data_IF_316458016642
#
_entry.id   IF_316458016642
#
_cell.length_a   1.000
_cell.length_b   1.000
_cell.length_c   1.000
_cell.angle_alpha   90.00
_cell.angle_beta   90.00
_cell.angle_gamma   90.00
#
_symmetry.space_group_name_H-M   'P 1'
#
loop_
_entity.id
_entity.type
_entity.pdbx_description
1 polymer ?
#
# COMPACT_ATOMS: atom_id res chain seq x y z
N UNK A 1 10.85 -7.21 8.14
CA UNK A 1 9.59 -7.54 8.62
C UNK A 1 8.63 -6.86 9.28
N UNK A 2 7.74 -5.65 8.81
CA UNK A 2 6.92 -5.31 9.11
C UNK A 2 5.26 -4.31 8.49
N UNK A 3 5.03 -5.80 7.92
CA UNK A 3 3.93 -5.04 6.79
C UNK A 3 2.52 -5.77 7.10
N UNK A 4 2.31 -5.84 8.29
CA UNK A 4 1.01 -6.18 9.05
C UNK A 4 0.29 -4.99 9.76
N UNK A 5 0.08 -3.99 9.88
CA UNK A 5 -0.42 -3.58 10.54
C UNK A 5 -1.94 -2.69 10.17
N UNK A 6 -2.09 -2.98 8.63
CA UNK A 6 -2.91 -2.76 8.47
C UNK A 6 -4.33 -3.01 8.28
N UNK A 7 -3.98 -4.64 7.76
CA UNK A 7 -5.23 -5.64 7.87
C UNK A 7 -5.53 -5.98 8.94
N UNK A 8 -5.17 -5.87 10.25
CA UNK A 8 -5.54 -6.46 11.33
C UNK A 8 -7.34 -5.54 12.05
N UNK A 9 -7.20 -3.90 11.47
CA UNK A 9 -8.24 -3.35 11.33
C UNK A 9 -9.57 -4.25 11.26
N UNK A 10 -9.23 -4.73 10.25
CA UNK A 10 -10.69 -5.53 8.98
C UNK A 10 -11.01 -6.61 9.62
N UNK A 11 -10.37 -7.13 10.87
CA UNK A 11 -11.54 -8.37 11.63
C UNK A 11 -12.03 -8.23 12.75
N UNK A 12 -12.43 -6.47 13.22
CA UNK A 12 -13.43 -6.34 14.46
C UNK A 12 -14.71 -6.16 13.52
N UNK A 13 -15.71 -6.27 15.07
CA UNK A 13 -17.26 -6.97 14.78
C UNK A 13 -17.39 -4.78 14.35
N UNK A 14 -18.34 -5.23 13.13
CA UNK A 14 -19.14 -4.23 13.02
C UNK A 14 -20.21 -3.43 13.17
N UNK A 15 -20.15 -2.20 14.23
CA UNK A 15 -21.17 -2.03 14.61
C UNK A 15 -21.97 -1.46 13.56
N UNK A 16 -23.76 -1.34 13.79
CA UNK A 16 -25.29 -0.69 12.72
C UNK A 16 -24.94 1.05 14.02
N UNK A 17 -24.99 1.70 13.21
CA UNK A 17 -25.71 3.41 13.74
C UNK A 17 -26.47 3.11 14.58
N UNK A 18 -27.48 2.60 14.65
CA UNK A 18 -28.11 2.26 15.62
C UNK A 18 -27.80 1.63 17.12
N UNK A 19 -26.79 0.45 16.89
CA UNK A 19 -26.47 -0.23 17.92
C UNK A 19 -24.95 0.62 18.51
N UNK A 20 -24.49 1.69 17.66
CA UNK A 20 -23.69 2.65 18.20
C UNK A 20 -24.00 3.60 18.99
N UNK A 21 -25.10 3.90 18.73
CA UNK A 21 -25.95 4.82 19.29
C UNK A 21 -26.57 4.41 20.67
N UNK A 22 -27.24 3.70 20.91
CA UNK A 22 -27.43 2.82 21.91
C UNK A 22 -26.60 1.94 22.94
N UNK A 23 -25.35 1.71 22.20
CA UNK A 23 -24.53 0.99 23.10
C UNK A 23 -22.91 1.94 23.27
N UNK A 24 -22.89 3.26 23.25
CA UNK A 24 -21.72 4.45 23.08
C UNK A 24 -20.98 3.97 24.08
N UNK A 25 -21.25 3.80 25.30
CA UNK A 25 -19.80 3.23 26.30
C UNK A 25 -19.68 2.07 26.33
N UNK A 26 -20.09 1.11 26.03
CA UNK A 26 -19.54 0.01 25.59
C UNK A 26 -18.98 -0.27 24.37
N UNK A 27 -18.92 0.54 23.22
CA UNK A 27 -17.98 0.58 22.19
C UNK A 27 -17.03 1.33 22.43
N UNK A 28 -17.00 2.38 23.67
CA UNK A 28 -15.68 2.87 23.85
C UNK A 28 -14.79 2.31 24.72
N UNK A 29 -15.60 1.62 25.53
CA UNK A 29 -14.52 0.74 26.58
C UNK A 29 -13.48 -0.58 25.46
N UNK A 30 -14.66 -0.98 25.01
CA UNK A 30 -13.71 -2.29 23.88
C UNK A 30 -12.87 -1.43 22.58
N UNK A 31 -12.77 -0.03 22.78
CA UNK A 31 -11.97 0.62 21.58
C UNK A 31 -11.07 0.72 22.64
N UNK A 32 -10.84 0.94 24.14
CA UNK A 32 -9.66 1.07 24.79
C UNK A 32 -9.16 -0.53 25.33
N UNK A 33 -9.76 -1.56 25.57
CA UNK A 33 -9.46 -2.95 25.79
C UNK A 33 -9.25 -4.04 24.47
N UNK A 34 -9.61 -3.60 23.28
CA UNK A 34 -9.99 -4.67 22.31
C UNK A 34 -9.20 -3.91 21.18
N UNK A 35 -8.84 -2.34 21.10
CA UNK A 35 -8.23 -1.85 20.00
C UNK A 35 -9.92 -1.14 18.91
N UNK A 36 -9.58 -0.66 17.96
CA UNK A 36 -10.02 0.05 16.89
C UNK A 36 -11.47 -0.46 16.82
N UNK A 37 -12.78 0.34 16.96
CA UNK A 37 -14.41 -0.31 16.91
C UNK A 37 -14.53 0.16 15.47
N UNK A 38 -15.40 -0.19 14.82
CA UNK A 38 -16.06 -0.10 13.51
C UNK A 38 -17.26 0.68 13.44
N UNK A 39 -17.75 1.23 12.98
CA UNK A 39 -19.15 1.84 12.85
C UNK A 39 -19.76 2.11 11.48
N UNK A 40 -20.96 1.27 11.07
CA UNK A 40 -20.98 1.03 9.37
C UNK A 40 -20.80 1.06 8.42
N UNK A 41 -21.39 0.11 7.85
CA UNK A 41 -20.88 -0.75 6.50
C UNK A 41 -20.79 0.39 5.08
N UNK A 42 -21.47 1.04 5.06
CA UNK A 42 -21.64 1.90 3.81
C UNK A 42 -20.67 3.62 3.94
N UNK A 43 -21.24 4.27 5.42
CA UNK A 43 -20.29 5.15 5.73
C UNK A 43 -19.88 4.76 7.14
N UNK A 44 -18.63 4.46 6.92
CA UNK A 44 -17.86 3.55 8.15
C UNK A 44 -17.08 4.83 8.40
N UNK A 45 -17.19 4.58 10.25
CA UNK A 45 -16.26 5.46 11.05
C UNK A 45 -15.81 4.53 11.71
N UNK A 46 -14.67 4.98 12.32
CA UNK A 46 -13.86 4.08 13.51
C UNK A 46 -13.59 4.77 14.48
N UNK A 47 -13.81 4.49 15.67
CA UNK A 47 -13.48 4.80 16.82
C UNK A 47 -12.18 5.00 17.50
N UNK A 48 -10.99 5.26 17.77
CA UNK A 48 -10.02 4.95 18.72
C UNK A 48 -9.80 5.79 19.87
N UNK A 49 -8.43 5.23 20.88
CA UNK A 49 -8.49 6.11 21.67
C UNK A 49 -7.64 7.45 21.61
N UNK A 50 -7.92 7.99 22.03
CA UNK A 50 -6.97 9.86 21.57
C UNK A 50 -5.45 9.54 21.71
N UNK A 51 -5.29 8.62 22.81
CA UNK A 51 -3.53 8.20 22.88
C UNK A 51 -3.13 7.89 21.58
N UNK A 52 -3.82 7.36 20.97
CA UNK A 52 -3.90 5.99 19.76
C UNK A 52 -3.65 7.24 18.38
N UNK A 53 -4.52 8.47 18.81
CA UNK A 53 -4.49 8.93 17.59
C UNK A 53 -3.01 10.01 17.28
N UNK A 54 -3.06 10.65 18.52
CA UNK A 54 -1.88 11.43 18.78
C UNK A 54 -0.37 10.80 18.22
N UNK A 55 -0.20 9.50 18.64
CA UNK A 55 0.74 8.51 18.18
C UNK A 55 1.24 8.64 16.31
N UNK A 56 0.19 8.51 16.04
CA UNK A 56 0.14 8.45 14.45
C UNK A 56 -0.34 10.05 13.97
N UNK A 57 -0.50 11.11 14.48
CA UNK A 57 -0.44 12.39 13.94
C UNK A 57 1.13 12.56 14.06
N UNK A 58 1.66 12.30 15.25
CA UNK A 58 2.96 12.34 15.39
C UNK A 58 4.10 11.28 14.20
N UNK A 59 3.24 10.35 13.72
CA UNK A 59 3.95 9.76 12.96
C UNK A 59 4.17 10.21 11.72
N UNK A 60 2.91 10.70 11.26
CA UNK A 60 2.61 11.27 10.04
C UNK A 60 3.44 12.75 9.71
N UNK A 61 4.17 13.35 10.47
CA UNK A 61 4.94 13.92 9.26
C UNK A 61 5.53 13.41 8.56
N UNK A 62 5.22 13.77 7.54
CA UNK A 62 4.67 13.31 5.85
C UNK A 62 5.83 13.69 5.48
N UNK A 63 6.73 12.22 6.01
CA UNK A 63 8.11 12.18 5.29
C UNK A 63 8.16 12.04 3.67
N UNK A 64 8.61 12.94 2.86
CA UNK A 64 8.48 13.07 1.64
C UNK A 64 9.00 11.30 1.36
N UNK A 65 8.32 10.83 0.15
CA UNK A 65 8.50 9.14 -0.33
C UNK A 65 9.79 8.43 -0.50
N UNK A 66 10.38 9.62 -0.96
CA UNK A 66 11.80 9.69 -1.63
C UNK A 66 12.62 9.06 -0.13
N UNK A 67 12.52 10.46 1.07
CA UNK A 67 13.13 9.83 1.68
C UNK A 67 12.59 8.79 2.81
N UNK A 68 11.49 8.35 2.53
CA UNK A 68 11.21 7.24 3.53
C UNK A 68 11.66 5.91 2.74
N UNK A 69 11.83 6.00 1.68
CA UNK A 69 12.27 4.93 0.99
C UNK A 69 13.40 4.80 0.96
N UNK A 70 14.29 5.74 1.42
CA UNK A 70 15.90 5.93 1.72
C UNK A 70 15.82 5.03 3.43
N UNK A 71 15.29 5.75 3.76
CA UNK A 71 15.03 5.35 5.31
C UNK A 71 15.09 3.60 5.87
N UNK A 72 13.81 3.45 5.09
CA UNK A 72 13.13 1.55 4.97
C UNK A 72 13.31 0.63 4.21
N UNK A 73 14.38 1.32 3.21
CA UNK A 73 14.36 0.06 2.38
C UNK A 73 15.44 -1.07 2.89
N UNK A 74 14.90 -2.10 2.67
CA UNK A 74 15.82 -3.40 3.34
C UNK A 74 16.88 -3.20 2.62
N UNK A 75 17.90 -2.96 3.24
CA UNK A 75 19.37 -2.65 3.18
C UNK A 75 20.42 -4.22 2.19
N UNK A 76 19.27 -5.18 2.27
CA UNK A 76 19.58 -6.45 1.85
C UNK A 76 18.80 -7.18 0.47
N UNK A 77 17.81 -5.91 -0.25
CA UNK A 77 17.44 -6.10 -1.31
C UNK A 77 18.25 -6.24 -2.59
N UNK A 78 19.61 -5.49 -2.34
CA UNK A 78 20.77 -5.13 -3.42
C UNK A 78 22.01 -6.49 -3.15
N UNK A 79 21.83 -7.58 -2.51
CA UNK A 79 22.65 -7.68 -2.23
C UNK A 79 23.29 -9.26 -3.40
N UNK A 80 21.96 -10.07 -3.26
CA UNK A 80 21.87 -11.37 -4.50
C UNK A 80 21.05 -11.58 -6.10
N UNK A 81 21.96 -10.81 -6.80
CA UNK A 81 21.48 -10.96 -8.07
C UNK A 81 22.11 -10.04 -8.76
N UNK A 82 22.91 -10.83 -10.06
CA UNK A 82 22.79 -10.23 -11.07
C UNK A 82 21.69 -9.25 -11.59
N UNK A 83 21.62 -8.30 -11.33
CA UNK A 83 20.80 -7.71 -12.56
C UNK A 83 21.61 -7.70 -13.98
N UNK A 84 21.37 -8.62 -14.96
CA UNK A 84 21.69 -8.78 -15.99
C UNK A 84 21.06 -7.94 -16.72
N UNK A 85 21.63 -6.83 -16.85
CA UNK A 85 21.45 -5.57 -17.99
C UNK A 85 21.52 -6.36 -19.68
N UNK A 86 20.01 -7.21 -19.55
CA UNK A 86 20.07 -8.18 -20.83
C UNK A 86 19.17 -8.96 -20.66
N UNK A 87 18.19 -9.29 -19.64
CA UNK A 87 16.81 -9.81 -19.50
C UNK A 87 16.20 -9.27 -20.90
N UNK A 88 15.64 -8.94 -22.05
CA UNK A 88 15.01 -8.37 -22.84
C UNK A 88 13.66 -8.91 -22.41
N UNK A 89 13.25 -7.97 -21.31
CA UNK A 89 11.56 -8.05 -20.46
C UNK A 89 10.88 -7.12 -21.87
N UNK A 90 10.22 -7.43 -22.87
CA UNK A 90 9.63 -6.58 -23.98
C UNK A 90 8.63 -5.20 -22.92
N UNK A 91 9.09 -4.45 -23.28
CA UNK A 91 8.82 -2.99 -22.84
C UNK A 91 6.99 -2.88 -23.34
N UNK A 92 5.92 -3.00 -22.55
CA UNK A 92 4.61 -3.51 -22.73
C UNK A 92 4.26 -2.37 -23.58
N UNK A 93 5.11 -1.42 -24.14
CA UNK A 93 4.41 0.23 -24.73
C UNK A 93 5.55 0.01 -26.11
N UNK A 94 6.68 -0.36 -26.21
CA UNK A 94 7.25 -0.29 -27.25
C UNK A 94 7.42 -1.69 -27.81
N UNK A 95 6.61 -1.26 -29.48
CA UNK A 95 6.70 -2.43 -30.29
C UNK A 95 7.50 -2.60 -30.88
N UNK A 96 8.92 -3.22 -31.16
CA UNK A 96 9.55 -2.90 -32.05
C UNK A 96 9.22 -3.68 -33.78
N UNK A 97 8.72 -2.37 -34.38
CA UNK A 97 8.53 -2.89 -35.96
C UNK A 97 9.79 -3.02 -36.27
N UNK A 98 10.12 -4.52 -36.77
CA UNK A 98 10.92 -5.06 -36.79
C UNK A 98 11.56 -4.23 -38.62
N UNK A 99 12.40 -3.61 -38.44
CA UNK A 99 12.45 -2.60 -39.40
C UNK A 99 12.98 -4.10 -40.71
N UNK A 100 11.99 -3.77 -41.77
CA UNK A 100 12.00 -4.87 -42.92
C UNK A 100 13.26 -4.25 -43.29
N UNK A 101 14.31 -5.18 -43.49
CA UNK A 101 15.64 -5.34 -44.24
C UNK A 101 15.45 -4.85 -45.57
N UNK A 102 15.68 -3.38 -46.00
CA UNK A 102 15.83 -2.84 -47.50
C UNK A 102 16.59 -3.37 -47.95
N UNK A 103 16.38 -4.55 -48.80
CA UNK A 103 17.54 -5.16 -49.33
C UNK A 103 17.16 -4.61 -50.88
N UNK A 104 18.35 -3.40 -51.09
CA UNK A 104 18.43 -3.12 -52.22
C UNK A 104 18.29 -4.16 -53.46
N UNK A 105 17.34 -4.38 -54.36
CA UNK A 105 17.86 -4.59 -55.58
C UNK A 105 18.12 -3.97 -56.77
N UNK A 106 19.27 -3.68 -56.42
CA UNK A 106 20.05 -2.96 -57.83
C UNK A 106 19.78 -5.03 -58.38
N UNK A 107 18.89 -4.60 -59.49
CA UNK A 107 19.45 -5.53 -60.98
C UNK A 107 18.74 -4.95 -62.14
N UNK A 108 19.04 -4.28 -63.55
CA UNK A 108 19.06 -4.96 -64.76
C UNK A 108 17.67 -4.21 -65.25
N UNK A 109 17.21 -3.42 -66.42
CA UNK A 109 16.83 -3.30 -68.11
C UNK A 109 17.62 -2.19 -68.28
#
# INVERSE_FOLDING_TARGET
MATQHLDDVTQGKVWTIAEAKARLSEILRLAESEGPQRIGVRKSFVIVPESESEQREVSEERMPMGRYLLERMPRDIYSDGPYERGLERPIPFVDYATDEEWTDDEDVK
#
